data_IF_919593206502
#
_entry.id   IF_919593206502
#
_cell.length_a   1.000
_cell.length_b   1.000
_cell.length_c   1.000
_cell.angle_alpha   90.00
_cell.angle_beta   90.00
_cell.angle_gamma   90.00
#
_symmetry.space_group_name_H-M   'P 1'
#
loop_
_entity.id
_entity.type
_entity.pdbx_description
1 polymer ?
#
# COMPACT_ATOMS: atom_id res chain seq x y z
N UNK A 1 -19.58 -14.13 38.07
CA UNK A 1 -18.18 -14.00 37.81
C UNK A 1 -17.78 -13.77 36.90
N UNK A 2 -16.77 -12.39 36.48
CA UNK A 2 -16.52 -11.97 35.20
C UNK A 2 -15.35 -12.79 34.70
N UNK A 3 -15.10 -13.81 34.11
CA UNK A 3 -14.05 -14.18 33.30
C UNK A 3 -13.09 -13.49 32.59
N UNK A 4 -12.42 -12.89 33.58
CA UNK A 4 -11.46 -11.73 33.21
C UNK A 4 -10.38 -12.84 31.94
N UNK A 5 -11.28 -12.28 30.58
CA UNK A 5 -10.42 -13.17 29.47
C UNK A 5 -8.64 -12.38 29.71
N UNK A 6 -8.00 -13.62 30.09
CA UNK A 6 -6.44 -13.07 30.07
C UNK A 6 -6.18 -12.22 28.61
N UNK A 7 -5.24 -11.21 28.89
CA UNK A 7 -4.60 -10.54 27.44
C UNK A 7 -4.07 -11.49 26.42
N UNK A 8 -3.88 -11.70 25.36
CA UNK A 8 -3.57 -12.44 24.32
C UNK A 8 -2.25 -12.15 24.95
N UNK A 9 -0.73 -13.46 25.02
CA UNK A 9 0.30 -13.36 24.60
C UNK A 9 1.07 -12.48 23.63
N UNK A 10 2.14 -11.49 24.14
CA UNK A 10 2.76 -10.55 23.21
C UNK A 10 2.93 -11.44 21.68
N UNK A 11 2.64 -10.47 21.04
CA UNK A 11 2.63 -10.30 19.58
C UNK A 11 4.20 -11.22 19.20
N UNK A 12 4.93 -11.26 19.70
CA UNK A 12 6.79 -11.48 20.03
C UNK A 12 6.88 -13.22 20.63
N UNK A 13 5.93 -13.21 21.02
CA UNK A 13 5.39 -14.93 22.12
C UNK A 13 4.63 -15.54 21.36
N UNK A 14 4.04 -15.37 20.24
CA UNK A 14 3.22 -16.01 19.38
C UNK A 14 3.80 -16.56 18.40
N UNK A 15 3.78 -18.16 17.92
CA UNK A 15 3.75 -18.89 16.72
C UNK A 15 3.03 -18.33 15.29
N UNK A 16 3.18 -17.96 14.77
CA UNK A 16 2.70 -17.84 13.32
C UNK A 16 2.32 -18.89 12.25
N UNK A 17 1.65 -19.78 12.68
CA UNK A 17 1.38 -20.90 11.86
C UNK A 17 0.67 -20.21 10.68
N UNK A 18 1.10 -20.11 9.39
CA UNK A 18 0.37 -20.07 8.06
C UNK A 18 -0.72 -20.80 8.25
N UNK A 19 -1.57 -20.52 8.17
CA UNK A 19 -2.93 -21.13 8.30
C UNK A 19 -4.03 -21.18 6.76
N UNK A 20 -4.52 -21.87 6.06
CA UNK A 20 -5.41 -21.50 4.93
C UNK A 20 -4.89 -21.55 3.70
N UNK A 21 -5.46 -21.06 2.63
CA UNK A 21 -5.32 -20.52 1.27
C UNK A 21 -5.74 -19.43 1.06
N UNK A 22 -4.96 -18.33 0.53
CA UNK A 22 -5.09 -17.07 0.43
C UNK A 22 -7.02 -17.09 -0.23
N UNK A 23 -7.58 -16.04 0.88
CA UNK A 23 -8.75 -15.78 0.92
C UNK A 23 -9.25 -15.75 -1.05
N UNK A 24 -8.80 -15.09 -1.64
CA UNK A 24 -8.63 -14.45 -3.24
C UNK A 24 -8.00 -15.84 -4.05
N UNK A 25 -8.25 -15.64 -5.63
CA UNK A 25 -7.68 -15.84 -6.44
C UNK A 25 -6.36 -14.95 -6.84
N UNK A 26 -5.18 -15.69 -7.25
CA UNK A 26 -4.07 -14.49 -7.66
C UNK A 26 -4.26 -14.07 -8.86
N UNK A 27 -4.92 -12.58 -8.50
CA UNK A 27 -5.36 -11.37 -9.49
C UNK A 27 -3.93 -11.55 -10.86
N UNK A 28 -3.03 -12.10 -10.49
CA UNK A 28 -1.93 -11.49 -11.72
C UNK A 28 -2.07 -12.62 -12.76
N UNK A 29 -2.75 -13.95 -12.47
CA UNK A 29 -3.08 -15.02 -13.43
C UNK A 29 -4.37 -14.57 -14.11
N UNK A 30 -5.17 -14.00 -13.49
CA UNK A 30 -6.40 -13.37 -14.18
C UNK A 30 -5.71 -12.14 -15.40
N UNK A 31 -4.76 -11.39 -14.41
CA UNK A 31 -4.84 -10.30 -15.49
C UNK A 31 -3.62 -11.15 -16.83
N UNK A 32 -3.03 -11.84 -16.46
CA UNK A 32 -2.06 -12.44 -17.77
C UNK A 32 -3.02 -13.43 -19.01
N UNK A 33 -4.23 -13.93 -18.16
CA UNK A 33 -5.15 -14.56 -19.19
C UNK A 33 -5.81 -13.28 -19.47
N UNK A 34 -6.10 -12.39 -19.63
CA UNK A 34 -6.82 -11.32 -20.05
C UNK A 34 -5.83 -10.57 -21.04
N UNK A 35 -5.14 -10.41 -20.64
CA UNK A 35 -3.65 -10.09 -21.40
C UNK A 35 -3.89 -11.07 -23.07
N UNK A 36 -3.34 -12.54 -22.78
CA UNK A 36 -3.26 -13.11 -23.88
C UNK A 36 -4.69 -12.95 -24.59
N UNK A 37 -5.74 -12.66 -24.06
CA UNK A 37 -6.94 -12.11 -24.46
C UNK A 37 -7.01 -10.78 -25.49
N UNK A 38 -6.00 -9.90 -25.41
CA UNK A 38 -6.04 -8.60 -25.92
C UNK A 38 -7.34 -7.83 -25.30
N UNK A 39 -7.22 -8.24 -24.01
CA UNK A 39 -8.29 -7.46 -23.41
C UNK A 39 -7.97 -6.35 -22.52
N UNK A 40 -6.52 -6.62 -22.13
CA UNK A 40 -5.94 -5.48 -21.62
C UNK A 40 -4.45 -5.93 -21.83
N UNK A 41 -3.57 -4.32 -21.84
CA UNK A 41 -1.94 -4.64 -21.52
C UNK A 41 -1.64 -4.64 -20.05
N UNK A 42 -0.63 -5.22 -19.85
CA UNK A 42 0.08 -5.61 -18.38
C UNK A 42 1.80 -4.48 -18.36
N UNK A 43 1.81 -4.06 -17.47
CA UNK A 43 2.94 -3.29 -17.76
C UNK A 43 3.72 -3.85 -16.48
N UNK A 44 4.65 -4.80 -17.36
CA UNK A 44 5.77 -5.59 -16.37
C UNK A 44 6.58 -4.93 -14.79
N UNK A 45 6.50 -5.62 -14.04
CA UNK A 45 7.67 -4.90 -13.36
C UNK A 45 9.19 -4.99 -13.77
N UNK A 46 9.70 -3.33 -13.86
CA UNK A 46 11.05 -3.64 -14.52
C UNK A 46 12.14 -4.27 -13.44
N UNK A 47 13.29 -5.04 -13.84
CA UNK A 47 14.91 -5.16 -13.29
C UNK A 47 15.57 -3.68 -13.08
N UNK A 48 15.93 -3.63 -12.01
CA UNK A 48 16.12 -5.13 -10.83
C UNK A 48 15.03 -4.42 -9.76
N UNK A 49 14.12 -5.91 -9.64
CA UNK A 49 12.86 -5.99 -8.30
C UNK A 49 14.04 -6.74 -7.39
N UNK A 50 12.64 -7.10 -6.02
CA UNK A 50 13.31 -8.03 -5.69
C UNK A 50 11.96 -8.71 -5.11
N UNK A 51 12.18 -9.97 -4.97
CA UNK A 51 10.57 -10.77 -4.61
C UNK A 51 10.42 -10.91 -3.07
N UNK A 52 9.48 -9.99 -2.40
CA UNK A 52 9.47 -10.34 -1.14
C UNK A 52 7.84 -11.56 -0.80
N UNK A 53 7.62 -12.15 0.16
CA UNK A 53 6.82 -13.15 0.73
C UNK A 53 5.67 -12.20 1.02
N UNK A 54 4.09 -12.58 1.14
CA UNK A 54 2.94 -11.92 1.30
C UNK A 54 2.38 -12.96 2.22
N UNK A 55 1.54 -12.34 3.27
CA UNK A 55 0.65 -13.08 3.86
C UNK A 55 0.61 -14.86 4.04
N UNK A 56 0.08 -15.03 2.90
CA UNK A 56 -0.20 -17.17 2.30
C UNK A 56 1.29 -17.02 1.07
N UNK A 57 1.97 -16.60 1.14
CA UNK A 57 3.18 -17.29 0.74
C UNK A 57 3.55 -16.88 -0.94
N UNK A 58 2.61 -15.52 -1.25
CA UNK A 58 2.56 -15.31 -2.85
C UNK A 58 3.71 -14.73 -2.88
N UNK A 59 4.79 -15.18 -3.75
CA UNK A 59 5.85 -13.92 -4.13
C UNK A 59 5.64 -12.67 -4.93
N UNK A 60 5.64 -11.20 -3.99
CA UNK A 60 5.97 -10.29 -4.81
C UNK A 60 6.82 -9.24 -5.01
N UNK A 61 6.82 -8.92 -6.72
CA UNK A 61 7.95 -8.05 -7.04
C UNK A 61 7.74 -6.31 -6.60
N UNK A 62 8.90 -6.59 -5.97
CA UNK A 62 9.17 -4.87 -5.76
C UNK A 62 10.28 -4.44 -6.68
N UNK A 63 9.87 -3.41 -7.61
CA UNK A 63 10.94 -2.90 -8.21
C UNK A 63 11.94 -1.90 -7.76
N UNK A 64 12.94 -1.66 -7.84
CA UNK A 64 14.19 -0.92 -7.33
C UNK A 64 14.43 1.08 -7.51
N UNK A 65 14.11 0.65 -9.25
CA UNK A 65 14.22 1.61 -9.88
C UNK A 65 13.45 1.77 -11.06
N UNK A 66 13.52 2.84 -11.91
CA UNK A 66 12.70 3.28 -13.03
C UNK A 66 10.90 3.19 -12.66
N UNK A 67 11.53 3.91 -11.19
CA UNK A 67 9.84 4.20 -10.68
C UNK A 67 8.96 5.53 -10.71
N UNK A 68 7.56 5.34 -10.78
CA UNK A 68 6.59 6.60 -10.73
C UNK A 68 6.27 7.20 -9.64
N UNK A 69 6.42 7.94 -9.22
CA UNK A 69 5.80 8.72 -8.13
C UNK A 69 4.57 9.29 -7.93
N UNK A 70 3.62 7.72 -7.79
CA UNK A 70 2.03 8.24 -7.73
C UNK A 70 2.19 8.76 -6.72
N UNK A 71 1.51 10.40 -6.63
CA UNK A 71 0.93 11.25 -5.51
C UNK A 71 0.01 10.98 -4.81
N UNK A 72 -0.13 11.85 -3.66
CA UNK A 72 -1.32 11.67 -2.97
C UNK A 72 -1.16 13.14 -2.32
N UNK A 73 -3.00 13.25 -2.79
CA UNK A 73 -3.52 14.78 -2.99
C UNK A 73 -2.94 15.24 -0.97
N UNK A 74 -3.45 14.38 -0.43
CA UNK A 74 -3.82 14.62 0.99
C UNK A 74 -1.97 14.76 1.30
N UNK A 75 -1.45 13.96 1.41
CA UNK A 75 0.32 13.62 1.41
C UNK A 75 1.13 14.49 1.11
N UNK A 76 0.80 14.64 -0.62
CA UNK A 76 1.87 15.49 -0.94
C UNK A 76 1.46 17.30 -1.08
N UNK A 77 0.25 17.15 -0.76
CA UNK A 77 -0.82 18.95 -0.55
C UNK A 77 -0.50 19.09 0.74
N UNK A 78 -0.85 18.58 2.21
CA UNK A 78 -0.18 19.04 3.17
C UNK A 78 0.82 18.54 4.16
N UNK A 79 1.51 17.78 3.56
CA UNK A 79 2.63 16.89 4.71
C UNK A 79 3.57 17.11 3.25
N UNK A 80 4.14 18.07 2.66
CA UNK A 80 5.14 17.78 1.77
C UNK A 80 6.75 17.00 1.94
N UNK A 81 6.75 17.09 3.33
CA UNK A 81 8.08 16.14 3.91
C UNK A 81 7.88 14.49 3.17
N UNK A 82 7.15 14.31 3.43
CA UNK A 82 6.91 12.70 3.14
C UNK A 82 7.32 12.14 1.51
N UNK A 83 6.28 13.01 0.50
CA UNK A 83 7.32 13.11 -0.93
C UNK A 83 8.81 12.94 -0.96
N UNK A 84 9.05 14.67 -0.28
CA UNK A 84 9.94 15.05 -0.52
C UNK A 84 11.41 13.69 0.16
N UNK A 85 10.99 13.36 1.10
CA UNK A 85 11.84 12.39 2.02
C UNK A 85 11.88 11.10 0.46
N UNK A 86 11.02 10.53 0.05
CA UNK A 86 10.90 9.52 -0.24
C UNK A 86 12.10 9.90 -1.80
N UNK A 87 11.91 11.02 -2.32
CA UNK A 87 12.81 11.37 -3.23
C UNK A 87 14.27 11.94 -2.98
N UNK A 88 14.13 12.15 -1.45
CA UNK A 88 15.59 12.09 -1.11
C UNK A 88 16.13 10.53 -1.26
N UNK A 89 15.72 9.83 -0.57
CA UNK A 89 15.96 8.40 -0.49
C UNK A 89 16.37 7.77 -1.83
N UNK A 90 15.32 8.24 -2.75
CA UNK A 90 15.68 7.67 -4.29
C UNK A 90 17.68 8.24 -4.73
N UNK A 91 17.31 9.75 -4.83
CA UNK A 91 18.36 10.10 -5.10
C UNK A 91 20.10 9.70 -4.16
N UNK A 92 19.68 9.52 -2.41
CA UNK A 92 20.71 9.00 -1.73
C UNK A 92 20.93 7.46 -1.74
N UNK A 93 20.15 6.48 -2.43
CA UNK A 93 20.52 5.14 -2.80
C UNK A 93 21.02 5.37 -4.71
N UNK A 94 20.59 6.17 -4.96
CA UNK A 94 21.41 6.17 -6.46
C UNK A 94 19.94 5.63 -7.91
N UNK A 95 18.42 5.51 -6.84
CA UNK A 95 17.58 5.07 -7.83
C UNK A 95 17.33 5.80 -8.91
N UNK A 96 16.56 5.14 -10.06
CA UNK A 96 16.29 6.17 -11.12
C UNK A 96 14.45 6.06 -10.73
N UNK A 97 13.85 7.32 -10.78
CA UNK A 97 12.73 7.73 -10.50
C UNK A 97 12.04 9.00 -11.31
N UNK A 98 10.68 9.18 -11.50
CA UNK A 98 10.33 10.09 -11.87
C UNK A 98 8.78 10.69 -11.26
N UNK A 99 9.47 12.13 -10.89
CA UNK A 99 8.14 12.71 -10.42
C UNK A 99 7.00 13.60 -11.66
N UNK A 100 5.74 12.93 -11.54
CA UNK A 100 4.98 13.25 -12.66
C UNK A 100 4.40 14.89 -12.58
N UNK A 101 4.33 15.53 -13.46
CA UNK A 101 3.73 16.67 -13.71
C UNK A 101 2.05 16.51 -14.06
N UNK A 102 1.62 15.38 -14.64
CA UNK A 102 0.27 15.29 -15.10
C UNK A 102 -0.51 14.20 -14.17
N UNK A 103 -0.05 14.09 -12.89
CA UNK A 103 -0.75 12.71 -12.26
C UNK A 103 -2.64 13.42 -12.15
N UNK A 104 -3.32 13.17 -11.81
CA UNK A 104 -4.40 13.33 -11.44
C UNK A 104 -5.16 12.76 -10.19
N UNK A 105 -6.11 12.95 -9.19
CA UNK A 105 -6.37 12.75 -8.03
C UNK A 105 -6.11 11.15 -8.28
N UNK A 106 -6.23 10.03 -7.38
CA UNK A 106 -6.86 9.14 -7.13
C UNK A 106 -8.32 8.75 -6.91
N UNK A 107 -9.60 10.14 -6.58
CA UNK A 107 -10.97 9.80 -6.32
C UNK A 107 -10.98 8.52 -5.12
N UNK A 108 -9.97 7.65 -4.51
CA UNK A 108 -10.42 7.04 -3.86
C UNK A 108 -11.22 8.15 -2.28
N UNK A 109 -10.26 9.15 -1.85
CA UNK A 109 -10.81 9.56 -0.48
C UNK A 109 -12.53 9.92 -1.01
N UNK A 110 -12.63 10.53 -1.89
CA UNK A 110 -14.33 10.58 -2.80
C UNK A 110 -15.17 9.48 -2.10
N UNK A 111 -14.53 8.55 -2.73
CA UNK A 111 -15.19 7.04 -2.80
C UNK A 111 -15.56 6.88 -1.41
N UNK A 112 -14.33 6.31 -1.01
CA UNK A 112 -14.88 5.97 0.80
C UNK A 112 -15.16 7.00 1.55
N UNK A 113 -15.73 8.33 1.11
CA UNK A 113 -16.14 9.41 1.53
C UNK A 113 -17.68 9.11 1.96
N UNK A 114 -18.19 8.10 0.49
CA UNK A 114 -19.60 7.54 -0.21
C UNK A 114 -19.97 9.00 -0.70
N UNK A 115 -19.30 9.72 -1.41
CA UNK A 115 -19.36 11.28 -2.35
C UNK A 115 -19.30 10.99 -3.42
N UNK A 116 -18.61 10.06 -4.43
CA UNK A 116 -19.21 9.30 -5.36
C UNK A 116 -18.99 7.84 -5.57
N UNK A 117 -20.23 7.51 -6.61
CA UNK A 117 -20.83 6.16 -6.90
C UNK A 117 -20.53 6.02 -8.66
N UNK A 118 -19.67 6.24 -8.91
CA UNK A 118 -19.55 5.92 -10.58
C UNK A 118 -18.38 4.86 -10.32
N UNK A 119 -18.58 3.96 -10.41
CA UNK A 119 -17.17 3.07 -10.37
C UNK A 119 -16.45 2.86 -12.01
N UNK A 120 -17.25 3.00 -12.96
CA UNK A 120 -16.17 3.68 -14.35
C UNK A 120 -15.30 4.54 -13.92
N UNK A 121 -16.12 5.73 -13.79
CA UNK A 121 -15.20 6.68 -13.70
C UNK A 121 -14.15 7.10 -12.71
N UNK A 122 -14.20 5.81 -11.42
CA UNK A 122 -12.93 5.62 -10.74
C UNK A 122 -12.29 5.10 -11.01
N UNK A 123 -12.67 3.71 -11.73
CA UNK A 123 -11.63 2.88 -12.59
C UNK A 123 -10.94 3.52 -13.51
N UNK A 124 -11.61 4.00 -14.80
CA UNK A 124 -10.87 4.81 -15.79
C UNK A 124 -9.66 6.08 -14.84
N UNK A 125 -10.29 6.69 -13.72
CA UNK A 125 -9.16 7.64 -13.30
C UNK A 125 -7.84 6.89 -13.15
N UNK A 126 -8.07 5.47 -11.91
CA UNK A 126 -7.09 4.74 -11.81
C UNK A 126 -5.90 4.38 -13.00
N UNK A 127 -6.60 3.46 -14.07
CA UNK A 127 -6.05 3.36 -15.07
C UNK A 127 -5.50 4.13 -16.25
N UNK A 128 -6.10 5.54 -16.02
CA UNK A 128 -5.54 6.68 -16.47
C UNK A 128 -3.94 7.23 -16.03
N UNK A 129 -3.89 6.99 -14.70
CA UNK A 129 -2.86 7.31 -14.07
C UNK A 129 -1.97 6.04 -14.36
N UNK A 130 -1.68 4.82 -14.46
CA UNK A 130 -1.24 3.58 -14.95
C UNK A 130 -0.95 3.71 -16.39
N UNK A 131 -1.85 4.70 -17.54
CA UNK A 131 -1.22 4.82 -18.43
C UNK A 131 0.11 5.95 -18.21
N UNK A 132 -0.02 7.16 -17.82
CA UNK A 132 0.55 7.94 -17.74
C UNK A 132 2.09 7.59 -17.61
N UNK A 133 2.26 6.46 -16.29
CA UNK A 133 2.88 5.34 -15.59
C UNK A 133 4.04 5.04 -16.90
N UNK A 134 3.26 4.56 -17.90
CA UNK A 134 3.64 3.86 -18.98
C UNK A 134 4.18 4.42 -19.98
N UNK A 135 3.74 5.31 -20.05
CA UNK A 135 3.94 6.14 -21.07
C UNK A 135 4.98 7.22 -21.43
N UNK A 136 4.82 7.63 -19.87
CA UNK A 136 6.72 8.21 -18.84
C UNK A 136 7.94 7.23 -19.39
N UNK A 137 7.51 5.69 -19.49
CA UNK A 137 8.25 4.61 -19.01
C UNK A 137 8.46 3.96 -17.37
N UNK A 138 7.96 4.42 -17.29
CA UNK A 138 8.29 4.15 -15.12
C UNK A 138 7.16 3.35 -14.82
N UNK A 139 7.23 2.92 -13.50
CA UNK A 139 6.53 1.59 -13.11
C UNK A 139 5.69 2.70 -11.70
N UNK A 140 4.34 2.51 -11.79
CA UNK A 140 3.75 3.33 -11.12
C UNK A 140 3.81 2.75 -8.96
N UNK A 141 4.53 3.59 -8.52
CA UNK A 141 4.77 3.56 -6.89
C UNK A 141 3.59 4.04 -6.20
N UNK A 142 2.89 3.62 -5.71
CA UNK A 142 1.66 4.40 -5.25
C UNK A 142 2.21 4.89 -3.44
N UNK A 143 2.16 6.25 -3.23
CA UNK A 143 2.40 6.99 -2.07
C UNK A 143 1.83 7.00 -1.02
N UNK A 144 0.44 6.63 -1.10
CA UNK A 144 -0.58 6.84 -0.50
C UNK A 144 -1.56 5.42 0.33
N UNK A 145 -1.45 4.90 1.35
CA UNK A 145 -2.05 3.69 1.26
C UNK A 145 -3.56 3.82 1.06
N UNK A 146 -4.32 4.96 0.95
CA UNK A 146 -5.85 4.96 0.91
C UNK A 146 -6.14 4.87 -0.95
N UNK A 147 -5.22 5.36 -1.52
CA UNK A 147 -4.99 4.97 -3.05
C UNK A 147 -4.13 3.46 -3.27
N UNK A 148 -3.71 3.12 -2.92
CA UNK A 148 -2.92 1.85 -3.00
C UNK A 148 -4.14 0.94 -2.41
N UNK A 149 -5.27 0.79 -1.51
CA UNK A 149 -6.21 -0.13 -1.03
C UNK A 149 -7.07 0.10 -2.28
N UNK A 150 -7.15 1.52 -2.85
CA UNK A 150 -8.52 1.73 -3.89
C UNK A 150 -8.26 0.83 -5.23
N UNK A 151 -7.05 1.31 -5.58
CA UNK A 151 -6.59 0.71 -6.87
C UNK A 151 -6.19 -1.09 -7.12
N UNK A 152 -5.88 -1.23 -5.72
CA UNK A 152 -6.42 -2.96 -5.82
C UNK A 152 -7.69 -3.52 -5.49
N UNK A 153 -8.54 -2.44 -4.58
CA UNK A 153 -10.22 -2.81 -5.24
C UNK A 153 -10.18 -2.69 -6.84
N UNK A 154 -10.47 -1.54 -7.63
CA UNK A 154 -10.31 -1.15 -9.02
C UNK A 154 -10.32 -2.42 -10.18
N UNK A 155 -8.77 -3.23 -9.60
CA UNK A 155 -8.04 -4.17 -10.20
C UNK A 155 -9.16 -5.80 -10.24
N UNK A 156 -9.80 -5.97 -9.05
CA UNK A 156 -10.54 -6.71 -8.76
C UNK A 156 -11.56 -6.80 -9.79
N UNK A 157 -12.25 -5.09 -9.45
CA UNK A 157 -13.30 -4.93 -10.00
C UNK A 157 -13.43 -5.40 -11.94
N UNK A 158 -12.30 -4.80 -12.20
CA UNK A 158 -11.98 -4.67 -13.58
C UNK A 158 -11.35 -6.38 -14.27
N UNK A 159 -11.13 -7.24 -13.39
CA UNK A 159 -10.92 -8.41 -13.62
C UNK A 159 -12.34 -8.95 -13.69
N UNK A 160 -12.52 -8.96 -12.60
CA UNK A 160 -14.41 -9.92 -12.40
C UNK A 160 -15.48 -9.59 -13.47
N UNK A 161 -15.76 -7.79 -13.83
CA UNK A 161 -16.84 -7.25 -14.42
C UNK A 161 -16.74 -6.98 -15.79
N UNK A 162 -16.94 -7.95 -16.85
CA UNK A 162 -16.70 -7.49 -18.18
C UNK A 162 -17.17 -6.30 -18.59
N UNK A 163 -18.58 -5.60 -17.86
CA UNK A 163 -19.34 -4.64 -18.74
C UNK A 163 -18.51 -3.40 -18.15
N UNK A 164 -18.13 -3.45 -16.90
CA UNK A 164 -17.44 -2.12 -16.11
C UNK A 164 -15.87 -2.06 -17.23
N UNK A 165 -15.40 -3.42 -17.35
CA UNK A 165 -14.13 -3.37 -17.83
C UNK A 165 -14.44 -2.73 -19.27
N UNK A 166 -15.41 -2.78 -20.18
CA UNK A 166 -15.84 -2.30 -21.49
C UNK A 166 -15.88 -0.99 -21.43
N UNK A 167 -16.77 -0.81 -20.48
CA UNK A 167 -16.93 0.56 -20.04
C UNK A 167 -15.68 1.54 -19.87
N UNK A 168 -14.62 1.20 -19.05
CA UNK A 168 -13.84 2.01 -19.08
C UNK A 168 -12.48 2.14 -20.11
N UNK A 169 -12.25 0.58 -21.22
CA UNK A 169 -12.06 1.16 -22.32
C UNK A 169 -12.18 1.87 -23.36
N UNK A 170 -13.93 1.69 -23.50
CA UNK A 170 -14.56 2.94 -24.07
C UNK A 170 -14.01 4.71 -23.83
N UNK A 171 -13.33 4.89 -22.44
CA UNK A 171 -13.27 5.95 -22.09
C UNK A 171 -11.46 5.82 -22.02
N UNK A 172 -10.92 4.79 -22.41
CA UNK A 172 -9.31 4.79 -22.65
C UNK A 172 -9.08 5.48 -24.12
N UNK A 173 -10.38 4.27 -24.81
CA UNK A 173 -9.86 4.93 -26.01
C UNK A 173 -10.45 6.49 -26.50
N UNK A 174 -11.07 6.94 -26.02
CA UNK A 174 -11.49 8.68 -26.30
C UNK A 174 -10.32 9.65 -25.44
N UNK A 175 -9.89 8.73 -24.70
CA UNK A 175 -8.76 9.61 -24.01
C UNK A 175 -7.30 9.26 -25.18
N UNK A 176 -7.21 8.35 -26.11
CA UNK A 176 -6.28 7.87 -26.46
C UNK A 176 -5.00 7.21 -25.89
N UNK A 177 -5.15 6.71 -24.60
CA UNK A 177 -4.32 6.09 -23.92
C UNK A 177 -4.38 4.74 -23.89
N UNK A 178 -3.31 4.13 -23.84
CA UNK A 178 -3.86 2.13 -23.40
C UNK A 178 -4.39 2.12 -22.07
N UNK A 179 -5.10 0.63 -22.39
CA UNK A 179 -5.98 0.25 -21.32
C UNK A 179 -4.71 -0.43 -20.54
N UNK A 180 -4.35 -0.26 -19.54
CA UNK A 180 -3.18 -0.87 -19.18
C UNK A 180 -3.30 -1.05 -17.23
N UNK A 181 -2.50 -2.37 -16.97
CA UNK A 181 -2.34 -2.05 -15.40
C UNK A 181 -0.89 -2.75 -14.89
N UNK A 182 -0.48 -2.04 -13.91
CA UNK A 182 0.87 -2.91 -13.77
C UNK A 182 0.77 -4.39 -12.96
N UNK A 183 1.84 -4.90 -13.46
CA UNK A 183 2.03 -6.32 -13.23
C UNK A 183 1.66 -6.98 -11.45
N UNK A 184 2.03 -5.65 -10.79
CA UNK A 184 1.96 -5.61 -8.95
C UNK A 184 1.45 -3.67 -9.27
N UNK A 185 0.38 -3.85 -7.93
CA UNK A 185 0.11 -3.04 -7.23
C UNK A 185 0.87 -2.70 -5.84
N UNK A 186 2.21 -1.38 -6.10
CA UNK A 186 3.44 -1.45 -5.10
C UNK A 186 3.05 -0.52 -4.02
N UNK A 187 3.06 -0.23 -2.94
CA UNK A 187 2.96 0.64 -2.29
C UNK A 187 4.78 0.99 -1.72
N UNK A 188 5.09 2.16 -1.25
CA UNK A 188 6.38 2.71 -1.27
C UNK A 188 6.81 2.79 0.25
N UNK A 189 6.00 2.07 1.16
CA UNK A 189 6.50 0.99 2.58
C UNK A 189 6.63 -0.18 2.09
N UNK A 190 6.78 -0.76 0.91
CA UNK A 190 7.26 -1.97 0.55
C UNK A 190 8.54 -2.12 -0.61
N UNK A 191 8.61 -1.33 -1.21
CA UNK A 191 9.89 -0.30 -1.44
C UNK A 191 11.11 0.01 -0.29
N UNK A 192 10.58 0.86 0.33
CA UNK A 192 11.30 0.95 1.96
C UNK A 192 11.58 -0.20 2.60
N UNK A 193 10.78 -1.19 2.52
CA UNK A 193 10.93 -2.33 3.37
C UNK A 193 12.10 -3.13 2.68
N UNK A 194 12.18 -3.12 1.27
CA UNK A 194 12.94 -4.29 0.65
C UNK A 194 14.18 -3.13 0.55
N UNK A 195 14.56 -1.53 0.26
CA UNK A 195 16.06 -1.40 0.51
C UNK A 195 16.27 -0.77 2.13
N UNK A 196 15.88 -1.58 2.88
CA UNK A 196 16.22 -0.97 4.36
C UNK A 196 17.23 -0.99 4.84
N UNK A 197 17.81 -2.29 4.52
CA UNK A 197 19.29 -2.47 4.59
C UNK A 197 20.77 -1.17 4.57
N UNK A 198 20.35 -0.91 2.63
CA UNK A 198 20.92 0.09 2.32
C UNK A 198 20.74 1.63 3.13
N UNK A 199 19.58 1.59 3.47
CA UNK A 199 18.65 3.01 4.15
C UNK A 199 19.60 2.74 5.79
N UNK A 200 19.97 1.88 6.68
CA UNK A 200 20.63 1.65 7.67
C UNK A 200 22.02 1.79 7.30
N UNK A 201 22.67 1.17 6.53
CA UNK A 201 24.30 1.33 6.16
C UNK A 201 24.37 2.53 5.73
N UNK A 202 23.30 3.82 5.63
CA UNK A 202 23.74 4.98 5.51
C UNK A 202 23.35 6.04 6.56
N UNK A 203 22.88 5.47 7.85
CA UNK A 203 22.46 5.66 9.13
C UNK A 203 23.77 6.84 9.58
N UNK A 204 23.65 7.67 9.49
CA UNK A 204 24.54 9.03 10.69
C UNK A 204 24.01 9.37 12.27
N UNK A 205 22.54 8.77 12.64
CA UNK A 205 22.56 9.14 13.90
C UNK A 205 22.03 7.93 14.40
N UNK A 206 22.26 7.50 15.55
CA UNK A 206 22.10 6.72 16.22
C UNK A 206 20.46 6.32 16.98
N UNK A 207 19.86 5.66 16.79
CA UNK A 207 18.78 4.98 16.85
C UNK A 207 18.20 4.28 17.48
N UNK A 208 19.45 3.86 19.07
CA UNK A 208 19.38 2.65 19.33
C UNK A 208 18.56 2.99 20.91
N UNK A 209 18.11 4.17 21.18
CA UNK A 209 17.58 4.45 22.44
C UNK A 209 15.73 5.01 22.19
N UNK A 210 15.67 5.04 20.94
CA UNK A 210 13.97 5.20 19.83
C UNK A 210 13.41 3.99 20.32
N UNK A 211 12.02 4.14 21.14
CA UNK A 211 11.16 3.42 20.85
C UNK A 211 10.22 3.54 20.27
N UNK A 212 10.08 3.04 19.05
CA UNK A 212 8.84 3.30 17.85
C UNK A 212 7.51 2.09 17.95
N UNK A 213 6.34 2.82 18.31
CA UNK A 213 4.77 1.88 17.83
C UNK A 213 4.68 2.38 16.37
N UNK A 214 4.24 0.67 15.78
CA UNK A 214 3.57 1.05 14.16
C UNK A 214 2.42 0.85 14.32
N UNK A 215 1.98 1.94 13.05
CA UNK A 215 0.43 2.02 12.94
C UNK A 215 0.24 1.95 11.55
N UNK A 216 0.52 0.73 11.02
CA UNK A 216 0.14 -0.12 9.01
C UNK A 216 -1.53 0.60 8.96
N UNK A 217 -1.49 1.33 8.05
CA UNK A 217 -3.00 1.78 7.37
C UNK A 217 -3.66 0.87 6.97
N UNK A 218 -4.81 0.76 7.58
CA UNK A 218 -5.62 -0.33 6.99
C UNK A 218 -5.93 -0.72 5.58
N UNK A 219 -5.77 0.77 4.74
CA UNK A 219 -5.91 0.22 3.24
C UNK A 219 -4.40 -0.76 2.92
N UNK A 220 -3.07 -0.60 3.27
CA UNK A 220 -2.36 -1.78 3.25
C UNK A 220 -2.34 -3.05 3.76
N UNK A 221 -2.93 -3.59 4.77
CA UNK A 221 -3.17 -4.73 4.68
C UNK A 221 -4.55 -5.58 5.38
N UNK A 222 -5.23 -4.83 5.41
CA UNK A 222 -6.88 -5.66 5.76
C UNK A 222 -7.75 -5.27 5.06
N UNK A 223 -7.47 -4.72 3.56
CA UNK A 223 -8.54 -4.49 2.72
C UNK A 223 -8.19 -6.05 1.43
N UNK A 224 -7.45 -6.07 1.67
CA UNK A 224 -6.53 -6.87 0.62
C UNK A 224 -5.32 -7.90 1.46
N UNK A 225 -5.84 -8.62 2.16
CA UNK A 225 -4.62 -9.20 3.00
C UNK A 225 -3.91 -10.06 2.75
N UNK A 226 -4.16 -10.87 1.33
CA UNK A 226 -3.14 -11.50 0.55
C UNK A 226 -2.21 -11.29 0.25
N UNK A 227 -2.29 -10.07 -0.26
CA UNK A 227 -1.33 -8.75 -0.71
C UNK A 227 -0.33 -8.41 -0.13
N UNK A 228 -0.41 -8.03 1.29
CA UNK A 228 0.48 -7.28 2.52
C UNK A 228 1.56 -8.43 2.65
N UNK A 229 2.94 -7.47 2.70
CA UNK A 229 4.20 -7.88 2.87
C UNK A 229 4.56 -8.50 4.70
N UNK A 230 4.49 -10.20 5.17
CA UNK A 230 4.38 -10.19 6.31
C UNK A 230 6.14 -11.53 5.97
N UNK A 231 7.05 -11.28 7.18
CA UNK A 231 8.38 -11.84 7.25
C UNK A 231 8.16 -12.61 8.54
N UNK A 232 8.87 -13.52 8.17
CA UNK A 232 9.12 -14.53 9.41
C UNK A 232 9.95 -14.23 10.36
N UNK A 233 11.08 -13.33 10.29
CA UNK A 233 12.04 -12.96 11.22
C UNK A 233 11.59 -11.63 11.86
N UNK A 234 10.05 -11.00 11.38
CA UNK A 234 9.81 -10.01 12.16
C UNK A 234 8.32 -10.56 12.34
N UNK A 235 8.29 -10.25 14.22
CA UNK A 235 7.32 -10.86 14.57
C UNK A 235 6.69 -12.02 14.75
N UNK A 236 8.02 -12.77 14.08
CA UNK A 236 6.96 -14.00 13.15
C UNK A 236 6.03 -13.82 12.36
N UNK A 237 6.01 -12.79 11.48
CA UNK A 237 4.79 -12.98 10.48
C UNK A 237 3.56 -13.11 11.00
N UNK A 238 3.50 -12.50 12.14
CA UNK A 238 2.29 -11.80 13.13
C UNK A 238 1.48 -10.56 12.38
N UNK A 239 2.59 -9.71 12.10
CA UNK A 239 2.26 -8.40 11.75
C UNK A 239 2.85 -7.93 10.40
N UNK A 240 2.38 -7.18 9.18
CA UNK A 240 3.39 -6.65 8.38
C UNK A 240 4.72 -6.50 8.42
N UNK A 241 5.46 -6.55 7.83
CA UNK A 241 6.52 -6.37 8.19
C UNK A 241 7.34 -5.00 7.28
N UNK A 242 6.65 -4.57 6.93
CA UNK A 242 7.23 -3.04 6.38
C UNK A 242 7.64 -1.95 6.83
N UNK A 243 6.90 -1.56 7.68
CA UNK A 243 7.44 -0.52 8.78
C UNK A 243 8.20 -1.17 9.99
N UNK A 244 8.15 -1.75 10.49
CA UNK A 244 8.73 -2.41 11.53
C UNK A 244 9.92 -3.39 11.23
N UNK A 245 10.30 -3.25 9.71
CA UNK A 245 11.69 -3.89 9.08
C UNK A 245 12.13 -2.48 9.23
N UNK A 246 11.90 -1.66 9.16
CA UNK A 246 12.48 -0.38 8.73
C UNK A 246 13.58 0.06 10.54
N UNK A 247 12.37 -0.17 10.78
CA UNK A 247 12.76 0.47 12.44
C UNK A 247 13.21 -0.38 12.87
N UNK A 248 13.40 -1.77 12.91
CA UNK A 248 14.63 -2.82 13.57
C UNK A 248 15.80 -2.68 12.83
N UNK A 249 15.67 -2.62 11.30
CA UNK A 249 17.21 -2.29 10.68
C UNK A 249 17.73 -0.99 11.10
N UNK A 250 17.10 0.04 11.45
CA UNK A 250 18.03 1.46 12.23
C UNK A 250 17.82 1.21 13.55
N UNK A 251 18.18 0.29 14.28
CA UNK A 251 18.81 0.10 15.62
C UNK A 251 17.94 0.52 16.61
N UNK A 252 16.56 0.67 15.96
CA UNK A 252 15.56 1.27 17.47
C UNK A 252 14.48 0.10 17.48
N UNK A 253 13.87 0.22 18.58
CA UNK A 253 12.80 -0.54 19.03
C UNK A 253 11.22 -0.74 18.38
N UNK A 254 11.25 -1.74 17.98
CA UNK A 254 9.54 -1.78 17.50
C UNK A 254 8.66 -2.43 18.96
N UNK A 255 7.89 -1.04 19.50
CA UNK A 255 7.13 -1.86 20.81
C UNK A 255 5.89 -2.26 20.20
N UNK A 256 5.35 -2.72 21.27
CA UNK A 256 4.06 -3.78 20.91
C UNK A 256 2.96 -2.62 21.63
N UNK A 257 1.65 -2.67 21.04
CA UNK A 257 0.37 -2.68 21.94
C UNK A 257 -0.77 -2.96 21.71
N UNK A 258 -1.67 -3.27 22.75
CA UNK A 258 -2.98 -3.90 22.63
C UNK A 258 -3.82 -3.75 21.33
N UNK A 259 -4.11 -2.55 21.09
CA UNK A 259 -4.57 -2.06 19.87
C UNK A 259 -4.30 -2.03 18.44
N UNK A 260 -3.11 -3.26 18.33
CA UNK A 260 -2.37 -2.69 17.06
C UNK A 260 -3.31 -2.96 15.67
N UNK A 261 -4.28 -4.00 15.67
CA UNK A 261 -4.74 -4.13 14.50
C UNK A 261 -6.17 -3.39 14.62
N UNK A 262 -6.34 -2.23 15.40
CA UNK A 262 -7.38 -0.84 15.57
C UNK A 262 -7.26 -0.01 14.43
N UNK A 263 -7.98 0.25 13.46
CA UNK A 263 -8.10 1.37 12.98
C UNK A 263 -7.99 3.15 13.50
N UNK A 264 -7.15 3.86 12.89
CA UNK A 264 -6.82 5.26 13.58
C UNK A 264 -7.48 5.59 14.41
N UNK A 265 -8.87 5.57 13.28
CA UNK A 265 -10.16 6.40 13.85
C UNK A 265 -10.32 7.48 12.57
N UNK A 266 -9.83 7.34 11.75
CA UNK A 266 -9.76 8.41 10.03
C UNK A 266 -10.50 7.55 9.14
N UNK A 267 -11.85 7.48 9.33
CA UNK A 267 -12.67 6.91 8.70
C UNK A 267 -12.97 7.99 7.46
N UNK A 268 -12.67 8.01 6.73
CA UNK A 268 -13.18 9.18 5.53
C UNK A 268 -14.90 10.22 5.43
N UNK A 269 -15.57 8.79 6.02
CA UNK A 269 -16.92 9.25 6.32
C UNK A 269 -17.09 10.25 7.14
N UNK A 270 -16.57 9.40 8.26
CA UNK A 270 -16.67 9.40 10.16
C UNK A 270 -15.74 11.11 10.43
N UNK A 271 -14.47 11.58 9.59
CA UNK A 271 -13.89 12.54 9.42
C UNK A 271 -14.86 13.83 9.06
N UNK A 272 -15.27 13.22 8.03
CA UNK A 272 -16.14 15.14 7.64
C UNK A 272 -17.52 14.70 8.48
N UNK A 273 -18.46 13.68 8.96
CA UNK A 273 -19.44 14.42 9.25
C UNK A 273 -19.39 13.53 11.35
N UNK A 274 -18.34 13.63 11.50
CA UNK A 274 -18.44 12.91 12.97
C UNK A 274 -16.56 13.37 13.02
N UNK A 275 -16.30 14.46 13.11
CA UNK A 275 -14.75 14.48 13.53
C UNK A 275 -14.55 14.47 14.91
N UNK A 276 -15.03 14.80 15.80
CA UNK A 276 -15.20 14.37 17.25
C UNK A 276 -14.92 13.35 17.71
N UNK A 277 -15.57 12.45 17.04
CA UNK A 277 -15.69 10.62 17.33
C UNK A 277 -14.58 10.43 17.00
N UNK A 278 -13.90 10.77 15.19
CA UNK A 278 -12.67 10.56 14.76
C UNK A 278 -11.44 10.93 15.85
N UNK A 279 -11.21 11.86 16.47
CA UNK A 279 -10.33 12.59 17.38
C UNK A 279 -10.25 11.88 18.98
N UNK A 280 -11.56 11.92 19.20
CA UNK A 280 -11.51 10.56 20.54
C UNK A 280 -11.48 9.09 20.19
N UNK A 281 -11.36 8.50 19.16
CA UNK A 281 -10.99 7.16 18.90
C UNK A 281 -9.69 7.40 18.46
N UNK A 282 -8.93 8.45 18.07
CA UNK A 282 -7.72 8.31 17.57
C UNK A 282 -6.45 8.01 18.55
N UNK A 283 -7.26 9.06 20.07
CA UNK A 283 -6.71 9.65 21.13
C UNK A 283 -6.82 7.95 21.75
N UNK A 284 -7.60 7.58 22.52
CA UNK A 284 -8.19 6.43 23.39
C UNK A 284 -8.13 5.13 22.80
N UNK A 285 -7.90 5.06 21.25
CA UNK A 285 -7.53 3.65 21.19
C UNK A 285 -6.56 3.22 20.19
N UNK A 286 -5.98 4.83 20.13
CA UNK A 286 -4.10 4.53 19.15
C UNK A 286 -3.41 5.42 20.62
N UNK A 287 -3.28 7.10 20.31
CA UNK A 287 -1.92 7.45 21.62
C UNK A 287 -2.56 7.31 22.50
N UNK A 288 -2.78 6.82 23.74
CA UNK A 288 -2.71 6.30 24.35
C UNK A 288 -2.22 4.58 24.93
N UNK A 289 -2.72 3.95 24.01
CA UNK A 289 -2.50 2.43 23.99
C UNK A 289 -1.14 2.15 23.28
N UNK A 290 -0.17 3.19 22.65
CA UNK A 290 1.16 3.28 22.27
C UNK A 290 1.98 3.55 23.55
N UNK A 291 2.26 2.84 24.58
CA UNK A 291 2.94 2.97 25.64
C UNK A 291 4.08 2.03 25.47
#
# INVERSE_FOLDING_TARGET
MSVATASPPKASEREFVRKGKPPTEDYRELLFELEAKGELEIQRVPEPYVEVETKYGRKKKIPLEFTWHHKSCGQCGHIPGYSTAIFWLNRKLGYEYHDPRDQTSCTAWNYYASSTSNSAAQAAVAVRNFAQAKLDGFFPMIHCGTSYGHYKEVREEILHHPKLRDQVRKIMDRLKMPFVFPEEIVHYSEWIHVVRKEIAEKQVLDFSDITATVHPACHYHKLVVEDAIYDRELYDGQRTAIVTALVEALDAKAADYSTWHDCCGFGFRHILVSRDFSRSFATVRKIERMK
#
